data_IF_614590584393
#
_entry.id   IF_614590584393
#
_cell.length_a   1.000
_cell.length_b   1.000
_cell.length_c   1.000
_cell.angle_alpha   90.00
_cell.angle_beta   90.00
_cell.angle_gamma   90.00
#
_symmetry.space_group_name_H-M   'P 1'
#
loop_
_entity.id
_entity.type
_entity.pdbx_description
1 polymer ?
#
# COMPACT_ATOMS: atom_id res chain seq x y z
N UNK A 1 18.61 -3.38 10.89
CA UNK A 1 18.49 -2.19 10.11
C UNK A 1 18.00 -1.10 10.74
N UNK A 2 18.84 -0.42 10.03
CA UNK A 2 18.49 1.50 10.16
C UNK A 2 17.00 1.99 10.56
N UNK A 3 16.74 2.55 11.53
CA UNK A 3 15.73 3.34 11.75
C UNK A 3 15.07 3.78 10.57
N UNK A 4 13.51 4.07 10.31
CA UNK A 4 12.73 4.41 8.94
C UNK A 4 12.01 5.32 9.37
N UNK A 5 12.02 6.65 9.24
CA UNK A 5 11.22 7.66 9.12
C UNK A 5 10.49 8.49 7.73
N UNK A 6 9.73 8.89 7.70
CA UNK A 6 8.97 9.49 6.98
C UNK A 6 8.78 11.10 7.12
N UNK A 7 9.17 12.30 6.24
CA UNK A 7 9.08 13.58 6.39
C UNK A 7 9.38 14.06 4.69
N UNK A 8 8.49 15.11 4.85
CA UNK A 8 8.43 15.73 3.23
C UNK A 8 9.40 17.57 3.49
N UNK A 9 9.88 17.27 4.81
CA UNK A 9 11.04 18.10 4.98
C UNK A 9 12.36 18.20 4.58
N UNK A 10 12.49 18.05 3.44
CA UNK A 10 14.23 17.55 3.24
C UNK A 10 14.17 18.45 1.62
N UNK A 11 15.55 19.35 1.97
CA UNK A 11 15.68 19.89 0.72
C UNK A 11 17.62 19.96 0.81
N UNK A 12 18.00 20.75 -0.09
CA UNK A 12 19.81 21.29 0.05
C UNK A 12 20.44 20.22 0.91
N UNK A 13 20.78 19.19 0.80
CA UNK A 13 21.39 18.06 1.56
C UNK A 13 20.92 18.09 2.66
N UNK A 14 20.25 18.75 3.49
CA UNK A 14 19.67 18.54 4.57
C UNK A 14 17.71 18.12 4.92
N UNK A 15 17.75 17.60 6.41
CA UNK A 15 16.23 17.37 6.42
C UNK A 15 16.01 17.68 7.85
N UNK A 16 14.94 18.03 8.24
CA UNK A 16 14.20 18.11 9.82
C UNK A 16 12.97 17.06 9.87
N UNK A 17 12.92 16.39 10.80
CA UNK A 17 12.01 15.54 11.52
C UNK A 17 11.26 16.10 12.73
N UNK A 18 9.81 15.87 12.56
CA UNK A 18 9.43 17.05 13.71
C UNK A 18 8.20 15.48 14.54
N UNK A 19 7.54 16.51 15.72
CA UNK A 19 6.58 15.81 16.29
C UNK A 19 7.26 14.34 17.34
N UNK A 20 6.20 13.36 17.22
CA UNK A 20 6.05 12.18 17.62
C UNK A 20 7.18 10.98 16.78
N UNK A 21 7.72 11.60 15.76
CA UNK A 21 8.91 10.70 15.12
C UNK A 21 10.20 11.25 15.31
N UNK A 22 10.26 12.98 15.59
CA UNK A 22 11.19 12.89 16.75
C UNK A 22 11.74 12.85 17.69
N UNK A 23 10.93 12.81 18.99
CA UNK A 23 10.46 12.46 20.21
C UNK A 23 10.69 10.79 20.45
N UNK A 24 10.22 10.05 19.08
CA UNK A 24 10.73 8.87 19.28
C UNK A 24 11.88 8.39 18.89
N UNK A 25 12.74 8.78 17.80
CA UNK A 25 14.05 8.82 17.56
C UNK A 25 14.91 9.60 19.02
N UNK A 26 14.66 10.83 19.50
CA UNK A 26 15.37 10.76 20.57
C UNK A 26 15.34 10.43 21.65
N UNK A 27 14.20 10.35 21.80
CA UNK A 27 14.11 9.79 23.47
C UNK A 27 14.09 8.35 23.92
N UNK A 28 13.31 7.75 22.79
CA UNK A 28 12.55 6.45 22.60
C UNK A 28 14.28 5.65 22.20
N UNK A 29 14.54 5.86 20.75
CA UNK A 29 15.61 5.22 20.42
C UNK A 29 17.32 5.73 21.09
N UNK A 30 16.98 6.96 21.77
CA UNK A 30 18.83 7.59 22.53
C UNK A 30 19.34 7.83 21.23
N UNK A 31 18.92 8.23 20.09
CA UNK A 31 19.69 8.54 19.24
C UNK A 31 20.90 10.06 19.41
N UNK A 32 22.65 9.26 18.53
CA UNK A 32 23.45 10.41 19.08
C UNK A 32 23.75 11.66 18.04
N UNK A 33 24.35 12.32 18.19
CA UNK A 33 25.10 12.91 16.88
C UNK A 33 25.80 11.84 15.87
N UNK A 34 25.88 12.01 14.37
CA UNK A 34 26.15 11.27 14.31
C UNK A 34 26.15 9.79 13.49
N UNK A 35 24.95 9.70 14.28
CA UNK A 35 24.28 8.01 14.21
C UNK A 35 23.40 8.48 13.16
N UNK A 36 23.50 7.49 12.09
CA UNK A 36 22.48 7.51 10.92
C UNK A 36 21.21 6.72 10.60
N UNK A 37 20.07 7.13 9.90
CA UNK A 37 19.05 6.10 9.74
C UNK A 37 18.52 6.15 8.55
N UNK A 38 17.27 6.11 7.71
CA UNK A 38 16.60 6.17 6.72
C UNK A 38 15.70 7.19 6.60
N UNK A 39 15.54 8.10 6.00
CA UNK A 39 14.62 9.31 5.98
C UNK A 39 13.80 8.76 4.11
N UNK A 40 12.72 8.53 4.34
CA UNK A 40 11.91 8.61 3.16
C UNK A 40 10.86 9.78 3.22
N UNK A 41 10.55 10.52 1.93
CA UNK A 41 9.83 11.52 1.50
C UNK A 41 8.57 11.47 1.18
N UNK A 42 7.76 9.81 1.00
CA UNK A 42 6.82 9.52 0.61
C UNK A 42 6.29 8.98 -0.32
N UNK A 43 7.64 9.30 -1.55
CA UNK A 43 7.46 9.12 -2.75
C UNK A 43 8.31 7.94 -3.83
N UNK A 44 8.50 6.82 -2.42
CA UNK A 44 9.40 6.20 -2.44
C UNK A 44 10.54 6.03 -3.04
N UNK A 45 11.49 7.49 -2.43
CA UNK A 45 12.71 7.59 -2.23
C UNK A 45 13.15 7.45 -1.20
N UNK A 46 14.50 6.91 -0.65
CA UNK A 46 14.72 7.01 0.24
C UNK A 46 16.32 8.17 0.52
N UNK A 47 16.75 8.46 1.71
CA UNK A 47 18.04 9.15 1.97
C UNK A 47 18.48 8.88 3.57
N UNK A 48 19.85 8.44 3.14
CA UNK A 48 20.82 8.01 4.39
C UNK A 48 20.97 9.34 5.13
N UNK A 49 20.55 9.50 5.79
CA UNK A 49 20.78 10.30 6.82
C UNK A 49 21.31 10.69 8.63
N UNK A 50 22.27 11.12 8.80
CA UNK A 50 22.89 11.57 9.61
C UNK A 50 22.68 13.01 10.68
N UNK A 51 22.90 12.35 11.99
CA UNK A 51 21.85 13.34 13.05
C UNK A 51 23.21 14.48 12.92
N UNK A 52 22.31 15.68 13.14
CA UNK A 52 23.15 17.04 13.05
C UNK A 52 23.42 17.91 13.93
N UNK A 53 21.64 17.76 14.51
CA UNK A 53 21.09 18.50 15.77
C UNK A 53 20.11 18.26 16.31
N UNK A 54 19.66 17.96 17.28
CA UNK A 54 18.60 18.37 18.13
C UNK A 54 18.22 19.58 18.98
N UNK A 55 16.93 19.33 18.71
CA UNK A 55 16.13 20.89 18.77
C UNK A 55 15.06 21.00 19.78
N UNK A 56 13.90 21.24 20.03
CA UNK A 56 12.83 21.28 20.28
C UNK A 56 11.81 20.57 19.62
N UNK A 57 11.45 19.18 20.15
CA UNK A 57 10.46 18.53 19.05
C UNK A 57 11.08 18.19 17.88
N UNK A 58 12.22 18.58 17.60
CA UNK A 58 12.80 18.37 16.19
C UNK A 58 14.55 17.55 15.64
N UNK A 59 14.53 17.11 15.44
CA UNK A 59 15.88 16.47 14.95
C UNK A 59 16.39 16.71 13.64
N UNK A 60 17.49 17.11 13.35
CA UNK A 60 17.85 17.45 12.34
C UNK A 60 19.24 16.77 11.61
N UNK A 61 19.66 16.80 10.53
CA UNK A 61 19.71 15.69 9.52
C UNK A 61 20.77 16.71 8.50
N UNK A 62 21.64 15.76 8.51
CA UNK A 62 22.69 15.82 6.68
C UNK A 62 22.27 15.00 6.06
N UNK A 63 21.75 14.73 4.72
CA UNK A 63 21.27 13.69 3.79
C UNK A 63 22.00 13.48 2.55
N UNK A 64 22.52 12.20 2.20
CA UNK A 64 22.77 11.81 1.30
C UNK A 64 22.05 12.18 -0.13
N UNK A 65 22.55 12.39 -0.87
CA UNK A 65 21.65 12.41 -2.40
C UNK A 65 20.35 11.19 -2.03
N UNK A 66 19.44 10.87 -2.65
CA UNK A 66 18.18 10.32 -2.47
C UNK A 66 18.38 9.09 -3.83
N UNK A 67 17.91 7.98 -3.53
CA UNK A 67 17.73 6.67 -4.19
C UNK A 67 16.26 5.90 -3.89
N UNK A 68 15.80 5.26 -5.22
CA UNK A 68 14.69 4.30 -5.36
C UNK A 68 14.88 3.80 -4.15
N UNK A 69 13.52 3.07 -3.48
CA UNK A 69 13.18 2.56 -2.07
C UNK A 69 13.60 0.78 -2.73
N UNK A 70 13.73 0.25 -2.34
CA UNK A 70 13.97 -1.59 -3.03
C UNK A 70 12.89 -2.21 -2.57
N UNK A 71 12.07 -1.51 -1.41
CA UNK A 71 11.13 -2.75 -0.90
C UNK A 71 10.13 -1.85 -1.59
N UNK A 72 9.83 -1.81 -2.42
CA UNK A 72 8.10 -0.68 -3.69
C UNK A 72 8.28 -2.27 -4.36
N UNK A 73 6.69 -1.92 -4.20
CA UNK A 73 6.34 -3.48 -5.28
C UNK A 73 6.16 -3.30 -7.28
N UNK A 74 6.54 -4.70 -7.93
CA UNK A 74 6.52 -3.91 -9.20
C UNK A 74 5.23 -3.45 -10.07
N UNK A 75 4.14 -3.80 -9.02
CA UNK A 75 2.60 -3.71 -9.46
C UNK A 75 1.69 -2.25 -8.80
N UNK A 76 0.90 -1.89 -9.23
CA UNK A 76 0.45 -0.71 -8.57
C UNK A 76 -1.20 -1.79 -7.93
N UNK A 77 -1.16 -2.00 -7.16
CA UNK A 77 -2.32 -2.50 -6.30
C UNK A 77 -3.35 -1.79 -5.68
N UNK A 78 -4.64 -1.82 -5.81
CA UNK A 78 -5.83 -0.77 -5.31
C UNK A 78 -6.64 -2.11 -4.53
N UNK A 79 -6.77 -2.12 -3.70
CA UNK A 79 -7.24 -3.29 -2.95
C UNK A 79 -9.11 -2.59 -2.63
N UNK A 80 -10.11 -3.03 -3.07
CA UNK A 80 -11.69 -2.48 -2.62
C UNK A 80 -12.13 -3.52 -2.20
N UNK A 81 -12.19 -3.22 -0.96
CA UNK A 81 -12.84 -4.03 0.36
C UNK A 81 -14.37 -3.53 0.51
N UNK A 82 -15.56 -4.39 0.57
CA UNK A 82 -16.78 -4.41 1.15
C UNK A 82 -16.64 -4.26 2.66
N UNK A 83 -16.51 -3.07 2.96
CA UNK A 83 -16.31 -2.98 4.39
C UNK A 83 -17.87 -2.35 5.25
N UNK A 84 -18.11 -2.94 6.14
CA UNK A 84 -19.22 -2.56 7.40
C UNK A 84 -19.18 -0.91 7.95
N UNK A 85 -17.48 -0.38 8.79
CA UNK A 85 -17.38 0.60 8.80
C UNK A 85 -16.05 0.83 8.83
N UNK A 86 -15.90 2.42 8.54
CA UNK A 86 -14.32 2.73 8.14
C UNK A 86 -13.86 4.23 9.35
N UNK A 87 -12.87 3.89 9.56
CA UNK A 87 -12.17 5.12 10.16
C UNK A 87 -10.86 5.52 9.50
N UNK A 88 -10.87 6.62 8.95
CA UNK A 88 -9.74 6.97 7.95
C UNK A 88 -8.61 7.21 8.86
N UNK A 89 -9.14 8.00 9.60
CA UNK A 89 -7.76 8.21 10.74
C UNK A 89 -7.13 7.13 11.12
N UNK A 90 -7.76 6.41 11.98
CA UNK A 90 -6.78 4.92 12.37
C UNK A 90 -6.34 4.06 10.91
N UNK A 91 -7.18 4.12 10.00
CA UNK A 91 -6.21 3.24 8.68
C UNK A 91 -5.26 3.83 8.49
N UNK A 92 -5.16 5.23 8.26
CA UNK A 92 -3.86 6.10 7.54
C UNK A 92 -3.14 5.77 8.62
N UNK A 93 -3.47 5.62 9.89
CA UNK A 93 -2.10 5.70 10.84
C UNK A 93 -1.45 3.84 10.88
N UNK A 94 -2.16 3.04 10.77
CA UNK A 94 -2.03 1.64 10.27
C UNK A 94 -1.33 1.50 9.57
N UNK A 95 -1.59 2.03 8.49
CA UNK A 95 -0.60 2.23 6.99
C UNK A 95 0.80 2.87 7.25
N UNK A 96 0.74 4.01 7.99
CA UNK A 96 1.97 4.43 8.18
C UNK A 96 3.10 3.48 8.75
N UNK A 97 2.61 3.24 9.50
CA UNK A 97 3.06 2.02 10.87
C UNK A 97 3.97 1.25 10.28
N UNK A 98 2.46 0.44 9.31
CA UNK A 98 2.70 -0.63 8.85
C UNK A 98 4.30 -0.46 7.83
N UNK A 99 4.61 0.79 6.69
CA UNK A 99 5.13 1.34 5.35
C UNK A 99 6.36 1.38 6.73
N UNK A 100 6.77 1.97 7.80
CA UNK A 100 7.69 1.84 8.64
C UNK A 100 8.03 0.90 8.87
N UNK A 101 7.50 -0.39 9.51
CA UNK A 101 8.42 -1.39 10.09
C UNK A 101 8.36 -2.52 8.65
N UNK A 102 7.62 -2.37 7.31
CA UNK A 102 8.03 -3.23 6.43
C UNK A 102 9.48 -2.79 5.09
N UNK A 103 9.30 -1.93 5.46
CA UNK A 103 10.50 -1.25 4.91
C UNK A 103 10.02 -0.37 3.35
N UNK A 104 8.70 0.03 3.20
CA UNK A 104 8.51 0.96 1.92
C UNK A 104 8.81 2.63 2.26
N UNK A 105 9.79 2.85 1.55
CA UNK A 105 9.44 4.59 0.90
C UNK A 105 7.86 5.34 0.48
N UNK A 106 7.00 4.78 0.48
CA UNK A 106 6.47 5.31 -0.19
C UNK A 106 5.10 5.07 0.76
N UNK A 107 3.96 5.66 1.24
CA UNK A 107 2.61 5.42 1.86
C UNK A 107 1.89 4.96 1.08
N UNK A 108 0.70 4.06 1.46
CA UNK A 108 -0.35 3.58 1.23
C UNK A 108 -1.42 4.47 0.65
N UNK A 109 -2.03 4.97 -0.19
CA UNK A 109 -3.34 5.89 0.39
C UNK A 109 -4.33 4.89 0.37
N UNK A 110 -5.42 5.41 1.43
CA UNK A 110 -6.53 5.16 2.46
C UNK A 110 -7.98 6.38 2.22
N UNK A 111 -8.43 5.96 0.84
CA UNK A 111 -9.40 6.70 0.18
C UNK A 111 -10.35 6.36 1.07
N UNK A 112 -11.28 7.75 0.62
CA UNK A 112 -12.63 7.48 1.04
C UNK A 112 -13.88 6.61 0.37
N UNK A 113 -14.84 5.93 1.10
CA UNK A 113 -15.43 5.11 0.50
C UNK A 113 -16.12 5.25 -0.61
N UNK A 114 -16.25 4.56 -1.66
CA UNK A 114 -17.29 4.60 -3.11
C UNK A 114 -18.53 4.47 -2.44
N UNK A 115 -19.79 5.25 -2.59
CA UNK A 115 -21.21 5.09 -2.84
C UNK A 115 -21.78 3.68 -2.76
N UNK A 116 -21.63 3.02 -3.53
CA UNK A 116 -22.41 1.75 -3.69
C UNK A 116 -21.48 1.05 -5.18
N UNK A 117 -21.95 -0.40 -4.89
CA UNK A 117 -20.91 -1.19 -5.70
C UNK A 117 -21.22 -0.75 -7.39
N UNK A 118 -22.20 -0.35 -7.85
CA UNK A 118 -22.44 0.35 -9.20
C UNK A 118 -21.45 1.55 -9.47
N UNK A 119 -20.60 2.26 -8.42
CA UNK A 119 -19.57 3.35 -8.46
C UNK A 119 -18.43 2.54 -8.80
N UNK A 120 -18.03 1.45 -7.69
CA UNK A 120 -16.61 0.71 -7.92
C UNK A 120 -17.01 0.14 -9.59
N UNK A 121 -18.06 -0.23 -10.06
CA UNK A 121 -17.47 -0.99 -11.55
C UNK A 121 -17.89 0.28 -12.24
N UNK A 122 -18.10 1.49 -12.48
CA UNK A 122 -17.29 2.80 -13.01
C UNK A 122 -16.04 3.06 -12.82
N UNK A 123 -15.27 2.85 -11.93
CA UNK A 123 -13.49 2.99 -11.36
C UNK A 123 -13.00 1.98 -12.24
N UNK A 124 -13.47 0.87 -12.75
CA UNK A 124 -12.17 -0.17 -13.11
C UNK A 124 -11.71 -0.04 -14.33
N UNK A 125 -12.61 0.61 -15.25
CA UNK A 125 -11.43 1.28 -16.29
C UNK A 125 -10.14 1.33 -16.21
N UNK A 126 -9.93 2.15 -15.35
CA UNK A 126 -8.17 3.29 -14.90
C UNK A 126 -7.36 1.52 -15.01
N UNK A 127 -8.00 0.49 -14.50
CA UNK A 127 -6.45 -0.61 -14.79
C UNK A 127 -6.81 -1.60 -15.71
N UNK A 128 -5.34 -2.24 -15.36
CA UNK A 128 -5.22 -3.21 -16.26
C UNK A 128 -5.60 -4.61 -15.79
N UNK A 129 -5.62 -4.72 -15.08
CA UNK A 129 -6.76 -5.85 -14.63
C UNK A 129 -7.34 -5.88 -13.15
N UNK A 130 -8.37 -6.29 -13.33
CA UNK A 130 -9.55 -6.15 -12.39
C UNK A 130 -9.54 -7.75 -11.43
N UNK A 131 -9.45 -7.90 -10.76
CA UNK A 131 -9.58 -9.07 -10.04
C UNK A 131 -10.71 -9.01 -8.95
N UNK A 132 -11.62 -9.84 -9.25
CA UNK A 132 -13.08 -10.48 -8.25
C UNK A 132 -12.90 -11.40 -7.56
N UNK A 133 -12.66 -11.33 -6.68
CA UNK A 133 -12.55 -12.83 -5.49
C UNK A 133 -14.21 -12.87 -5.34
N UNK A 134 -14.72 -13.68 -5.88
CA UNK A 134 -16.25 -14.63 -5.85
C UNK A 134 -15.82 -16.27 -5.27
N UNK A 135 -16.54 -16.45 -4.32
CA UNK A 135 -16.77 -17.96 -4.01
C UNK A 135 -17.15 -19.10 -4.67
N UNK A 136 -17.91 -18.38 -6.41
CA UNK A 136 -18.36 -19.11 -7.32
C UNK A 136 -16.86 -20.26 -7.98
N UNK A 137 -16.12 -19.97 -7.72
CA UNK A 137 -14.48 -20.16 -8.00
C UNK A 137 -14.29 -18.97 -9.13
N UNK A 138 -13.28 -18.89 -10.32
CA UNK A 138 -13.12 -18.40 -11.21
C UNK A 138 -11.70 -19.12 -11.55
N UNK A 139 -11.04 -18.45 -12.91
CA UNK A 139 -9.60 -18.50 -12.83
C UNK A 139 -8.29 -18.45 -12.20
N UNK A 140 -7.31 -19.16 -11.99
CA UNK A 140 -6.63 -19.42 -11.49
C UNK A 140 -5.75 -17.78 -11.36
N UNK A 141 -5.09 -17.41 -10.32
CA UNK A 141 -4.61 -16.16 -10.01
C UNK A 141 -2.98 -16.27 -10.81
N UNK A 142 -2.53 -17.14 -10.82
CA UNK A 142 -1.04 -17.10 -11.88
C UNK A 142 -1.25 -16.65 -13.24
N UNK A 143 -2.55 -17.50 -13.72
CA UNK A 143 -2.80 -17.49 -15.19
C UNK A 143 -3.37 -15.86 -14.99
N UNK A 144 -4.32 -15.72 -14.70
CA UNK A 144 -5.01 -14.11 -14.59
C UNK A 144 -3.64 -12.71 -14.42
N UNK A 145 -2.68 -13.26 -14.10
CA UNK A 145 -1.17 -12.47 -13.86
C UNK A 145 -0.56 -12.17 -15.00
N UNK A 146 -0.24 -13.89 -15.66
CA UNK A 146 0.38 -13.98 -16.41
C UNK A 146 -0.09 -13.63 -18.05
N UNK A 147 -1.15 -13.33 -18.12
CA UNK A 147 -1.78 -12.40 -19.02
C UNK A 147 -2.05 -11.39 -18.89
N UNK A 148 -1.57 -10.60 -18.12
CA UNK A 148 -1.98 -9.22 -18.11
C UNK A 148 -0.72 -8.42 -18.25
N UNK A 149 -0.61 -7.44 -18.89
CA UNK A 149 0.08 -6.77 -19.49
C UNK A 149 -0.43 -4.72 -18.92
N UNK A 150 0.77 -4.28 -18.78
CA UNK A 150 0.50 -2.72 -18.72
C UNK A 150 0.00 -1.84 -20.03
N UNK A 151 -0.85 -1.05 -19.92
CA UNK A 151 -0.82 -0.56 -20.80
C UNK A 151 -0.21 0.39 -21.70
N UNK A 152 0.65 1.35 -20.86
CA UNK A 152 1.99 2.02 -21.60
C UNK A 152 2.94 1.53 -21.02
N UNK A 153 3.30 0.52 -20.79
CA UNK A 153 4.80 -0.15 -20.03
C UNK A 153 5.17 0.59 -18.99
N UNK A 154 4.67 0.85 -18.05
CA UNK A 154 4.18 1.27 -17.18
C UNK A 154 4.49 0.15 -15.96
N UNK A 155 3.98 0.35 -14.53
CA UNK A 155 3.93 -0.49 -13.68
C UNK A 155 2.35 -1.16 -13.57
N UNK A 156 1.62 -2.53 -14.16
CA UNK A 156 1.10 -3.01 -14.00
C UNK A 156 -0.15 -2.49 -13.13
N UNK A 157 -1.18 -1.98 -13.37
CA UNK A 157 -2.26 -1.52 -12.62
C UNK A 157 -3.76 -2.49 -12.24
N UNK A 158 -3.69 -2.98 -11.06
CA UNK A 158 -4.55 -4.07 -10.02
C UNK A 158 -5.33 -3.76 -9.73
N UNK A 159 -6.69 -3.86 -9.93
CA UNK A 159 -7.55 -3.76 -8.90
C UNK A 159 -7.45 -5.09 -8.36
N UNK A 160 -8.04 -5.46 -6.80
CA UNK A 160 -8.88 -6.60 -5.89
C UNK A 160 -10.01 -6.09 -5.85
N UNK A 161 -11.32 -7.07 -6.08
CA UNK A 161 -12.65 -6.50 -5.25
C UNK A 161 -12.70 -7.38 -4.43
N UNK A 162 -12.78 -7.23 -3.02
CA UNK A 162 -13.00 -8.36 -1.83
C UNK A 162 -14.84 -8.13 -1.24
N UNK A 163 -15.73 -8.91 -1.31
CA UNK A 163 -17.03 -8.78 -0.61
C UNK A 163 -16.85 -8.68 1.21
N UNK A 164 -18.00 -7.99 1.62
CA UNK A 164 -18.35 -8.05 2.88
C UNK A 164 -18.75 -9.34 3.42
N UNK A 165 -19.49 -9.81 4.59
CA UNK A 165 -19.34 -10.74 5.39
C UNK A 165 -20.79 -11.67 4.87
N UNK A 166 -21.45 -10.60 3.82
CA UNK A 166 -22.80 -11.42 3.09
C UNK A 166 -21.93 -11.67 1.73
N UNK A 167 -20.80 -12.00 1.12
CA UNK A 167 -20.01 -11.68 -0.39
C UNK A 167 -21.32 -11.09 -1.21
N UNK A 168 -21.07 -11.15 -2.10
CA UNK A 168 -21.89 -10.58 -3.52
C UNK A 168 -22.75 -11.19 -3.87
N UNK A 169 -23.83 -10.41 -4.52
CA UNK A 169 -25.11 -11.15 -5.04
C UNK A 169 -24.76 -11.46 -6.52
N UNK A 170 -25.76 -12.18 -7.14
CA UNK A 170 -25.52 -13.09 -8.37
C UNK A 170 -25.37 -11.36 -9.70
N UNK A 171 -25.88 -10.82 -9.30
CA UNK A 171 -26.64 -9.33 -9.68
C UNK A 171 -24.80 -8.57 -9.95
N UNK A 172 -24.20 -8.50 -8.68
CA UNK A 172 -23.19 -7.85 -8.58
C UNK A 172 -22.14 -8.00 -9.31
N UNK A 173 -21.97 -9.87 -8.94
CA UNK A 173 -21.25 -10.54 -9.86
C UNK A 173 -21.10 -10.19 -11.47
N UNK A 174 -22.38 -10.43 -12.05
CA UNK A 174 -22.67 -9.79 -13.70
C UNK A 174 -22.40 -8.63 -13.66
N UNK A 175 -22.65 -7.39 -12.69
CA UNK A 175 -22.35 -6.54 -13.22
C UNK A 175 -20.24 -6.22 -13.05
N UNK A 176 -19.73 -6.67 -12.00
CA UNK A 176 -18.20 -6.36 -12.60
C UNK A 176 -17.85 -7.28 -13.54
N UNK A 177 -18.43 -8.48 -13.92
CA UNK A 177 -17.98 -9.11 -15.15
C UNK A 177 -18.64 -7.75 -16.43
N UNK A 178 -19.24 -7.52 -16.59
CA UNK A 178 -19.82 -6.73 -17.64
C UNK A 178 -18.74 -5.22 -17.71
N UNK A 179 -18.06 -5.16 -16.41
CA UNK A 179 -17.11 -4.01 -16.56
C UNK A 179 -15.28 -4.47 -16.08
N UNK A 180 -15.67 -5.82 -17.24
CA UNK A 180 -14.61 -5.97 -17.62
C UNK A 180 -13.44 -6.99 -16.12
N UNK A 181 -14.25 -6.98 -14.90
CA UNK A 181 -13.51 -7.97 -13.84
C UNK A 181 -13.58 -9.16 -14.10
N UNK A 182 -12.27 -9.63 -14.22
CA UNK A 182 -12.00 -11.56 -13.97
C UNK A 182 -12.24 -12.20 -12.35
N UNK A 183 -12.97 -13.20 -12.63
CA UNK A 183 -13.55 -13.69 -11.66
C UNK A 183 -11.88 -14.69 -10.83
N UNK A 184 -11.67 -14.38 -9.99
CA UNK A 184 -10.33 -15.51 -9.38
C UNK A 184 -11.12 -16.32 -8.28
N UNK A 185 -10.00 -17.16 -8.54
CA UNK A 185 -10.42 -18.67 -7.49
C UNK A 185 -9.39 -18.30 -6.32
N UNK A 186 -9.80 -18.54 -5.54
CA UNK A 186 -8.65 -18.51 -3.82
C UNK A 186 -8.44 -19.57 -3.67
N UNK A 187 -8.50 -20.63 -4.34
CA UNK A 187 -8.44 -21.81 -4.12
C UNK A 187 -9.89 -22.85 -3.57
N UNK A 188 -9.59 -24.39 -3.00
CA UNK A 188 -11.02 -24.96 -2.83
C UNK A 188 -11.78 -24.21 -1.40
N UNK A 189 -11.56 -23.64 -0.65
CA UNK A 189 -12.14 -23.20 0.87
C UNK A 189 -12.36 -21.90 0.96
N UNK A 190 -13.74 -21.67 1.19
CA UNK A 190 -14.13 -19.93 1.29
C UNK A 190 -13.19 -19.52 2.31
N UNK A 191 -12.86 -18.07 2.31
CA UNK A 191 -12.29 -17.54 2.93
C UNK A 191 -12.73 -16.21 3.47
N UNK A 192 -13.01 -16.14 4.50
CA UNK A 192 -13.67 -14.87 5.71
C UNK A 192 -13.50 -13.55 4.88
N UNK A 193 -14.26 -12.10 5.10
CA UNK A 193 -14.17 -11.27 3.95
C UNK A 193 -13.00 -10.67 4.75
N UNK A 194 -12.31 -11.04 6.42
CA UNK A 194 -11.15 -10.58 6.28
C UNK A 194 -9.84 -10.98 6.13
N UNK A 195 -9.86 -12.26 5.79
CA UNK A 195 -8.98 -13.32 5.29
C UNK A 195 -8.54 -13.07 3.61
N UNK A 196 -9.91 -13.23 3.08
CA UNK A 196 -9.59 -12.87 1.73
C UNK A 196 -8.63 -11.66 0.43
N UNK A 197 -9.07 -10.00 1.42
CA UNK A 197 -8.12 -9.05 0.98
C UNK A 197 -6.65 -9.64 1.60
N UNK A 198 -6.01 -10.29 2.51
CA UNK A 198 -4.67 -10.58 2.68
C UNK A 198 -4.28 -11.31 2.03
N UNK A 199 -5.04 -12.28 2.05
CA UNK A 199 -4.58 -13.71 1.15
C UNK A 199 -4.02 -13.56 -0.50
N UNK A 200 -5.09 -12.28 -0.85
CA UNK A 200 -5.66 -12.22 -2.40
C UNK A 200 -3.91 -11.36 -2.53
N UNK A 201 -3.76 -10.04 -1.85
CA UNK A 201 -2.79 -9.34 -1.87
C UNK A 201 -1.44 -9.85 -1.30
N UNK A 202 -1.31 -10.97 -0.96
CA UNK A 202 0.09 -11.20 -0.34
C UNK A 202 0.44 -12.29 -1.44
N UNK A 203 -1.26 -12.95 -2.24
CA UNK A 203 -0.28 -13.65 -3.04
C UNK A 203 -0.06 -12.83 -4.93
N UNK A 204 -0.44 -11.88 -5.23
CA UNK A 204 -0.02 -10.87 -6.38
C UNK A 204 1.12 -10.38 -5.77
N UNK A 205 1.71 -10.23 -4.42
CA UNK A 205 2.64 -9.39 -4.24
C UNK A 205 3.93 -10.70 -4.59
N UNK A 206 3.80 -11.57 -4.20
CA UNK A 206 4.64 -12.60 -4.38
C UNK A 206 5.02 -13.30 -5.33
N UNK A 207 3.62 -13.48 -6.41
CA UNK A 207 3.88 -13.84 -7.73
C UNK A 207 4.61 -12.80 -8.92
N UNK A 208 4.36 -11.52 -8.00
CA UNK A 208 4.65 -10.31 -8.88
C UNK A 208 6.20 -9.64 -8.76
N UNK A 209 6.71 -9.96 -7.47
CA UNK A 209 7.90 -9.60 -7.06
C UNK A 209 9.12 -10.27 -7.45
#
# INVERSE_FOLDING_TARGET
MPHRYFTTEISDGTAVLRGADAHHLSRVMRGKLGDTVILCDGSAVEYTATITGFGDETVEFSVEPGYPSAAEPTVDVTLLVGYPEQNNARDNRIAFEASKQCGRGSLPDVAFPLPNFGAVCRSLDQYDLVLFCYECGGAPLRQLLAEATPADGEKLKIAIITGAEGGFAAEEAEMAAKAGAKTVGLGPRILRCETAPLAVVSAVMTLTG
#
